data_IF_110747477827
#
_entry.id   IF_110747477827
#
_cell.length_a   1.000
_cell.length_b   1.000
_cell.length_c   1.000
_cell.angle_alpha   90.00
_cell.angle_beta   90.00
_cell.angle_gamma   90.00
#
_symmetry.space_group_name_H-M   'P 1'
#
loop_
_entity.id
_entity.type
_entity.pdbx_description
1 polymer ?
#
# COMPACT_ATOMS: atom_id res chain seq x y z
N UNK A 1 -0.04 -9.59 -7.85
CA UNK A 1 0.96 -10.49 -7.15
C UNK A 1 0.85 -10.57 -6.12
N UNK A 2 0.51 -10.98 -5.18
CA UNK A 2 0.14 -11.71 -4.10
C UNK A 2 0.45 -13.19 -3.43
N UNK A 3 0.52 -13.70 -2.44
CA UNK A 3 1.16 -14.95 -1.35
C UNK A 3 -0.38 -15.58 -1.82
N UNK A 4 -1.38 -15.53 -2.46
CA UNK A 4 -2.71 -16.58 -2.52
C UNK A 4 -2.62 -16.33 -4.00
N UNK A 5 -3.46 -16.96 -5.16
CA UNK A 5 -3.91 -17.21 -6.17
C UNK A 5 -4.99 -17.53 -6.35
N UNK A 6 -6.20 -16.66 -7.28
CA UNK A 6 -7.88 -17.36 -7.67
C UNK A 6 -7.50 -18.69 -7.96
N UNK A 7 -6.71 -19.16 -8.76
CA UNK A 7 -6.53 -20.30 -10.01
C UNK A 7 -5.08 -20.93 -9.98
N UNK A 8 -4.84 -22.16 -10.08
CA UNK A 8 -3.39 -22.40 -10.46
C UNK A 8 -2.71 -21.44 -11.81
N UNK A 9 -3.30 -21.14 -12.69
CA UNK A 9 -2.56 -20.53 -13.73
C UNK A 9 -2.27 -19.10 -13.30
N UNK A 10 -2.61 -18.98 -12.63
CA UNK A 10 -1.94 -17.28 -11.87
C UNK A 10 -0.63 -17.80 -10.87
N UNK A 11 0.03 -17.00 -10.98
CA UNK A 11 1.56 -17.28 -10.16
C UNK A 11 0.83 -16.58 -8.73
N UNK A 12 1.16 -17.54 -7.77
CA UNK A 12 1.17 -16.56 -6.52
C UNK A 12 2.79 -16.67 -6.12
N UNK A 13 3.12 -15.70 -5.05
CA UNK A 13 4.75 -15.93 -4.69
C UNK A 13 4.53 -14.15 -3.29
N UNK A 14 5.34 -14.69 -2.52
CA UNK A 14 5.93 -13.94 -1.26
C UNK A 14 6.09 -11.77 -2.39
N UNK A 15 5.56 -11.26 -1.92
CA UNK A 15 4.80 -9.96 -2.52
C UNK A 15 3.88 -9.22 -2.81
N UNK A 16 3.74 -7.92 -2.95
CA UNK A 16 2.21 -7.45 -3.42
C UNK A 16 2.64 -6.13 -5.06
N UNK A 17 1.77 -6.66 -6.16
CA UNK A 17 1.60 -5.47 -6.70
C UNK A 17 -0.12 -5.65 -7.16
N UNK A 18 -0.50 -4.32 -7.73
CA UNK A 18 -1.99 -4.36 -7.96
C UNK A 18 -1.84 -3.14 -9.18
N UNK A 19 -2.37 -3.79 -10.40
CA UNK A 19 -2.54 -2.66 -11.43
C UNK A 19 -3.78 -1.78 -11.42
N UNK A 20 -4.06 -0.69 -11.50
CA UNK A 20 -5.32 0.26 -11.62
C UNK A 20 -5.68 0.85 -12.65
N UNK A 21 -6.70 0.73 -12.70
CA UNK A 21 -6.90 1.99 -13.79
C UNK A 21 -8.21 2.60 -13.47
N UNK A 22 -8.11 3.92 -13.56
CA UNK A 22 -8.84 4.60 -13.95
C UNK A 22 -9.18 5.94 -15.09
N UNK A 23 -10.23 6.90 -14.89
CA UNK A 23 -10.56 7.64 -15.89
C UNK A 23 -9.03 7.95 -16.71
N UNK A 24 -8.82 8.79 -15.80
CA UNK A 24 -6.97 9.52 -16.13
C UNK A 24 -5.92 8.51 -16.63
N UNK A 25 -5.71 7.59 -16.01
CA UNK A 25 -4.42 6.76 -15.37
C UNK A 25 -4.50 5.37 -15.28
N UNK A 26 -3.24 4.37 -15.89
CA UNK A 26 -3.22 3.43 -15.99
C UNK A 26 -1.96 3.37 -14.55
N UNK A 27 -2.02 2.68 -13.78
CA UNK A 27 -1.23 2.30 -12.32
C UNK A 27 -0.92 1.30 -11.69
N UNK A 28 0.72 1.26 -11.87
CA UNK A 28 1.23 0.32 -11.20
C UNK A 28 1.62 0.57 -9.88
N UNK A 29 0.95 -0.38 -8.50
CA UNK A 29 1.29 0.16 -7.39
C UNK A 29 2.10 -1.19 -7.04
N UNK A 30 3.49 -1.06 -6.93
CA UNK A 30 3.93 -2.23 -6.39
C UNK A 30 4.72 -3.25 -7.33
N UNK A 31 5.57 -3.93 -7.47
CA UNK A 31 5.83 -4.49 -8.37
C UNK A 31 6.24 -6.12 -7.70
N UNK A 32 5.95 -6.44 -6.80
CA UNK A 32 6.47 -7.63 -6.27
C UNK A 32 7.96 -7.86 -5.80
N UNK A 33 8.28 -9.22 -5.20
CA UNK A 33 9.54 -9.61 -5.48
C UNK A 33 10.03 -9.66 -6.26
N UNK A 34 10.22 -10.19 -7.31
CA UNK A 34 10.45 -10.69 -8.60
C UNK A 34 9.54 -10.28 -10.28
N UNK A 35 9.87 -10.92 -11.39
CA UNK A 35 9.07 -10.67 -12.52
C UNK A 35 8.02 -11.69 -12.62
N UNK A 36 7.68 -11.97 -11.72
CA UNK A 36 6.48 -12.75 -11.42
C UNK A 36 5.19 -12.21 -11.80
N UNK A 37 4.80 -10.77 -11.55
CA UNK A 37 3.92 -9.98 -11.86
C UNK A 37 3.52 -9.89 -13.30
N UNK A 38 4.43 -10.29 -14.44
CA UNK A 38 4.72 -9.59 -15.76
C UNK A 38 3.81 -10.86 -16.55
N UNK A 39 4.32 -11.69 -15.94
CA UNK A 39 3.68 -13.01 -16.37
C UNK A 39 2.08 -13.30 -16.09
N UNK A 40 1.90 -12.54 -14.39
CA UNK A 40 0.49 -12.62 -14.06
C UNK A 40 -0.22 -11.75 -15.24
N UNK A 41 0.22 -10.90 -15.42
CA UNK A 41 -0.39 -9.15 -16.72
C UNK A 41 -0.71 -10.07 -17.64
N UNK A 42 0.23 -10.32 -18.11
CA UNK A 42 0.19 -11.48 -19.13
C UNK A 42 -1.23 -12.37 -19.98
N UNK A 43 -0.96 -13.30 -18.54
CA UNK A 43 -2.34 -14.20 -18.21
C UNK A 43 -4.01 -13.32 -18.32
N UNK A 44 -3.72 -11.88 -17.33
CA UNK A 44 -4.58 -11.31 -17.37
C UNK A 44 -5.06 -10.39 -18.54
N UNK A 45 -4.18 -10.30 -19.58
CA UNK A 45 -4.58 -9.57 -20.73
C UNK A 45 -4.15 -7.93 -20.65
N UNK A 46 -3.50 -7.81 -19.57
CA UNK A 46 -2.84 -6.14 -18.93
C UNK A 46 -1.57 -6.23 -19.70
N UNK A 47 -1.97 -5.23 -20.39
CA UNK A 47 -0.18 -4.72 -21.12
C UNK A 47 0.45 -3.52 -20.01
N UNK A 48 1.04 -3.73 -19.68
CA UNK A 48 1.99 -3.13 -18.70
C UNK A 48 3.14 -1.94 -19.36
N UNK A 49 2.94 -2.42 -20.45
CA UNK A 49 3.50 -0.76 -21.46
C UNK A 49 2.58 0.32 -21.61
N UNK A 50 1.39 -0.13 -21.27
CA UNK A 50 0.79 0.95 -21.37
C UNK A 50 0.47 1.61 -19.77
N UNK A 51 0.91 1.37 -18.76
CA UNK A 51 1.50 1.88 -17.41
C UNK A 51 1.42 3.07 -17.83
N UNK A 52 1.33 4.40 -17.18
CA UNK A 52 1.72 5.66 -17.44
C UNK A 52 2.23 6.23 -16.07
N UNK A 53 1.74 5.29 -14.74
CA UNK A 53 2.88 5.84 -13.55
C UNK A 53 2.47 4.95 -12.33
N UNK A 54 3.96 4.86 -11.92
CA UNK A 54 3.67 3.59 -10.89
C UNK A 54 4.60 4.06 -9.40
N UNK A 55 4.01 3.26 -8.62
CA UNK A 55 4.14 4.09 -7.01
C UNK A 55 4.85 2.96 -6.38
N UNK A 56 6.34 2.64 -5.72
CA UNK A 56 6.68 2.00 -4.56
C UNK A 56 5.95 2.63 -2.94
N UNK A 57 5.28 1.98 -2.36
CA UNK A 57 5.07 1.67 -0.75
C UNK A 57 5.82 1.76 -0.85
N UNK A 58 7.03 0.94 0.10
CA UNK A 58 7.58 0.86 0.46
C UNK A 58 9.35 0.55 0.17
N UNK A 59 10.28 0.81 0.88
CA UNK A 59 11.49 0.19 0.51
C UNK A 59 11.97 -1.51 0.74
N UNK A 60 10.66 -2.20 0.97
CA UNK A 60 10.99 -3.58 0.66
C UNK A 60 11.17 -4.49 -0.19
N UNK A 61 12.61 -5.50 -0.85
CA UNK A 61 12.43 -5.92 -1.53
C UNK A 61 10.71 -7.15 -2.26
N UNK A 62 10.11 -7.37 -1.73
CA UNK A 62 8.96 -7.97 -1.78
C UNK A 62 7.73 -6.90 -2.50
N UNK A 63 8.28 -5.89 -2.54
CA UNK A 63 7.60 -5.12 -3.41
C UNK A 63 7.95 -4.04 -4.03
N UNK A 64 9.47 -4.23 -4.13
CA UNK A 64 10.13 -3.22 -5.11
C UNK A 64 11.28 -4.39 -6.54
N UNK A 65 11.04 -5.56 -5.95
CA UNK A 65 12.23 -6.67 -6.93
C UNK A 65 11.59 -6.72 -8.07
N UNK A 66 10.78 -6.49 -8.27
CA UNK A 66 10.58 -6.30 -10.06
C UNK A 66 10.72 -5.30 -10.46
N UNK A 67 11.57 -3.86 -10.10
CA UNK A 67 10.87 -2.65 -10.85
C UNK A 67 12.15 -3.23 -12.04
N UNK A 68 13.29 -3.68 -12.05
CA UNK A 68 14.00 -3.84 -13.18
C UNK A 68 13.53 -4.43 -14.40
N UNK A 69 12.15 -5.88 -13.97
CA UNK A 69 11.67 -5.94 -15.26
C UNK A 69 10.50 -5.24 -15.54
N UNK A 70 9.90 -4.30 -14.82
CA UNK A 70 8.96 -3.58 -15.18
C UNK A 70 9.60 -1.88 -15.93
N UNK A 71 10.69 -1.93 -15.67
CA UNK A 71 11.58 -0.83 -16.87
C UNK A 71 12.11 -1.79 -17.91
N UNK A 72 12.09 -3.18 -18.07
CA UNK A 72 12.55 -3.76 -19.29
C UNK A 72 11.00 -3.27 -20.25
N UNK A 73 10.01 -3.92 -19.86
CA UNK A 73 8.43 -3.74 -20.51
C UNK A 73 8.17 -2.92 -20.83
N UNK A 74 7.72 -1.47 -19.72
CA UNK A 74 7.82 -0.20 -19.89
C UNK A 74 8.20 0.59 -19.87
N UNK A 75 8.14 1.52 -20.64
CA UNK A 75 9.68 2.78 -21.08
C UNK A 75 9.02 4.22 -21.14
N UNK A 76 7.77 4.51 -20.78
CA UNK A 76 7.22 6.00 -20.14
C UNK A 76 6.97 5.94 -18.68
N UNK A 77 6.13 5.40 -17.77
CA UNK A 77 6.17 5.07 -16.69
C UNK A 77 7.14 5.78 -15.73
N UNK A 78 6.94 6.61 -15.10
CA UNK A 78 7.52 7.51 -13.59
C UNK A 78 7.33 6.19 -12.87
N UNK A 79 8.28 5.91 -11.30
CA UNK A 79 8.03 5.58 -10.18
C UNK A 79 8.50 6.22 -9.71
N UNK A 80 7.75 6.40 -8.73
CA UNK A 80 7.21 7.75 -7.47
C UNK A 80 7.24 7.28 -6.05
N UNK A 81 8.61 7.48 -5.72
CA UNK A 81 9.20 6.61 -4.11
C UNK A 81 9.36 8.02 -2.89
N UNK A 82 9.56 7.36 -2.08
CA UNK A 82 10.21 7.97 -0.83
C UNK A 82 11.40 7.73 -0.61
N UNK A 83 12.17 9.26 -0.27
CA UNK A 83 13.46 9.49 -0.26
C UNK A 83 14.21 8.04 0.49
N UNK A 84 13.64 8.07 1.73
CA UNK A 84 14.01 6.61 2.41
C UNK A 84 13.85 5.34 2.12
N UNK A 85 12.96 5.17 0.71
CA UNK A 85 12.87 3.59 0.30
C UNK A 85 14.47 3.55 -0.20
N UNK A 86 15.27 4.55 -0.16
CA UNK A 86 16.37 3.77 -1.26
C UNK A 86 17.85 3.42 -0.06
N UNK A 87 17.29 3.50 1.64
CA UNK A 87 18.59 3.46 2.59
C UNK A 87 18.41 1.06 2.91
N UNK A 88 19.03 1.26 3.42
CA UNK A 88 19.33 -0.10 3.93
C UNK A 88 18.64 -0.61 5.46
N UNK A 89 16.92 -1.51 4.71
CA UNK A 89 16.79 -2.48 4.91
C UNK A 89 17.27 -3.92 5.30
N UNK A 90 16.73 -4.32 6.73
CA UNK A 90 17.48 -5.70 7.08
C UNK A 90 16.37 -6.02 7.83
N UNK A 91 15.64 -7.82 8.16
CA UNK A 91 15.09 -8.47 8.94
C UNK A 91 15.59 -9.07 10.19
N UNK A 92 15.77 -8.95 11.02
CA UNK A 92 16.20 -9.84 12.69
C UNK A 92 15.68 -11.25 12.36
N UNK A 93 16.19 -12.43 11.93
CA UNK A 93 15.56 -13.68 11.98
C UNK A 93 16.22 -14.38 12.81
N UNK A 94 15.95 -15.12 13.64
CA UNK A 94 16.66 -15.77 14.50
C UNK A 94 17.96 -16.56 14.84
N UNK A 95 18.52 -16.44 13.58
CA UNK A 95 20.01 -16.90 13.57
C UNK A 95 20.84 -16.15 13.03
N UNK A 96 20.33 -15.15 12.01
CA UNK A 96 20.83 -14.02 11.50
C UNK A 96 20.24 -12.51 11.09
N UNK A 97 20.22 -11.68 10.49
CA UNK A 97 20.42 -10.68 9.95
C UNK A 97 20.07 -10.96 8.72
N UNK A 98 19.04 -10.29 7.70
CA UNK A 98 18.73 -11.13 6.56
C UNK A 98 18.46 -9.59 5.55
N UNK A 99 19.57 -8.88 4.62
CA UNK A 99 18.63 -7.96 3.89
C UNK A 99 17.54 -8.04 2.61
N UNK A 100 16.65 -7.05 3.30
CA UNK A 100 15.12 -7.09 3.32
C UNK A 100 15.11 -5.22 1.95
N UNK A 101 16.13 -4.95 1.79
CA UNK A 101 16.21 -3.70 0.83
C UNK A 101 16.10 -3.79 -0.43
N UNK A 102 16.07 -2.79 -1.54
CA UNK A 102 15.83 -3.11 -2.34
C UNK A 102 17.36 -3.01 -3.36
N UNK A 103 17.23 -3.38 -4.61
CA UNK A 103 18.34 -3.65 -5.71
C UNK A 103 18.76 -2.12 -5.89
N UNK A 104 20.22 -1.79 -6.12
CA UNK A 104 21.15 -0.79 -6.69
C UNK A 104 21.28 -1.21 -8.34
N UNK A 105 20.45 -1.91 -8.90
CA UNK A 105 20.60 -1.71 -10.38
C UNK A 105 19.82 -0.18 -10.72
N UNK A 106 18.69 0.28 -10.60
CA UNK A 106 17.59 0.94 -10.82
C UNK A 106 17.66 2.11 -10.35
N UNK A 107 18.28 2.07 -8.96
CA UNK A 107 18.37 3.64 -7.96
C UNK A 107 18.69 5.02 -8.81
N UNK A 108 19.41 4.83 -9.94
CA UNK A 108 19.77 5.71 -10.72
C UNK A 108 19.26 5.83 -12.12
N UNK A 109 17.77 5.47 -12.12
CA UNK A 109 17.46 5.40 -13.33
C UNK A 109 16.52 6.56 -13.14
N UNK A 110 16.58 7.15 -14.67
CA UNK A 110 16.00 9.08 -14.63
C UNK A 110 14.60 8.66 -14.83
N UNK A 111 13.80 7.52 -14.75
CA UNK A 111 12.36 7.12 -14.09
C UNK A 111 11.87 7.33 -12.62
N UNK A 112 12.81 7.55 -11.64
CA UNK A 112 12.88 6.99 -10.37
C UNK A 112 12.71 8.63 -10.29
N UNK A 113 11.55 8.81 -9.42
CA UNK A 113 10.86 10.13 -9.19
C UNK A 113 11.16 9.75 -7.58
N UNK A 114 12.19 10.70 -6.85
CA UNK A 114 12.29 10.61 -5.23
C UNK A 114 11.77 12.08 -4.78
N UNK A 115 10.37 11.66 -3.77
CA UNK A 115 9.86 12.63 -2.58
C UNK A 115 10.01 12.24 -1.18
N UNK A 116 9.94 13.54 -0.24
CA UNK A 116 10.02 13.65 0.69
C UNK A 116 8.77 13.55 1.08
N UNK A 117 7.96 13.30 2.01
CA UNK A 117 6.70 13.31 2.70
C UNK A 117 5.34 13.35 1.76
N UNK A 118 4.17 14.33 1.69
CA UNK A 118 3.27 13.76 1.14
C UNK A 118 3.00 14.97 -0.02
N UNK A 119 2.54 14.43 -1.25
CA UNK A 119 2.84 15.21 -2.86
C UNK A 119 1.19 14.66 -3.36
N UNK A 120 1.14 15.48 -4.44
CA UNK A 120 -0.19 14.69 -5.28
C UNK A 120 0.48 15.47 -6.80
N UNK A 121 0.27 14.24 -7.44
CA UNK A 121 0.31 14.52 -9.12
C UNK A 121 -0.52 14.86 -9.62
N UNK A 122 -1.57 15.06 -9.86
CA UNK A 122 -2.56 15.74 -9.86
C UNK A 122 -3.77 15.94 -9.23
N UNK A 123 -5.02 15.94 -9.86
CA UNK A 123 -6.63 16.04 -8.98
C UNK A 123 -7.10 15.03 -8.37
N UNK A 124 -6.65 13.70 -9.17
CA UNK A 124 -7.02 12.51 -8.95
C UNK A 124 -6.50 11.71 -7.81
N UNK A 125 -4.54 11.74 -8.24
CA UNK A 125 -4.11 10.54 -7.44
C UNK A 125 -2.54 12.06 -6.55
N UNK A 126 -3.23 11.46 -5.14
CA UNK A 126 -2.77 11.92 -3.80
C UNK A 126 -1.66 11.19 -3.18
N UNK A 127 -0.54 11.22 -2.86
CA UNK A 127 0.23 10.47 -1.87
C UNK A 127 0.62 11.11 -0.39
N UNK A 128 0.17 10.06 0.29
CA UNK A 128 0.70 10.67 1.74
C UNK A 128 1.43 9.35 2.38
N UNK A 129 2.48 10.11 3.32
CA UNK A 129 3.54 9.75 4.10
C UNK A 129 3.89 10.01 5.36
N UNK A 130 4.40 9.83 6.54
CA UNK A 130 4.48 10.11 7.50
C UNK A 130 3.89 9.93 8.53
N UNK A 131 3.07 8.27 8.66
CA UNK A 131 2.41 8.38 9.55
C UNK A 131 3.54 8.13 10.50
N UNK A 132 2.69 8.40 11.59
CA UNK A 132 3.48 8.93 13.25
C UNK A 132 2.73 8.01 14.09
N UNK A 133 1.49 7.61 14.30
CA UNK A 133 0.74 7.42 15.49
C UNK A 133 1.13 6.10 15.55
N UNK A 134 1.04 5.26 16.43
CA UNK A 134 1.30 4.17 16.50
C UNK A 134 0.02 2.94 17.18
N UNK A 135 -1.32 3.37 16.91
CA UNK A 135 -2.47 2.63 16.97
C UNK A 135 -2.39 1.22 16.33
N UNK A 136 -2.77 -0.06 17.26
CA UNK A 136 -2.84 -1.59 16.64
C UNK A 136 -1.58 -1.38 15.68
N UNK A 137 -0.70 -1.00 16.05
CA UNK A 137 0.95 -1.34 15.55
C UNK A 137 1.42 -2.99 15.95
N UNK A 138 1.95 -3.26 14.60
CA UNK A 138 1.97 -4.81 14.41
C UNK A 138 3.20 -5.09 15.45
N UNK A 139 3.31 -6.08 16.35
CA UNK A 139 4.37 -6.60 16.84
C UNK A 139 6.01 -7.34 15.70
N UNK A 140 5.00 -7.49 14.65
CA UNK A 140 6.08 -8.16 13.61
C UNK A 140 6.94 -6.79 13.10
N UNK A 141 6.57 -5.85 13.33
CA UNK A 141 7.67 -4.74 13.18
C UNK A 141 9.06 -4.89 13.91
N UNK A 142 9.17 -5.61 15.49
CA UNK A 142 9.95 -5.05 16.14
C UNK A 142 11.30 -5.98 15.35
N UNK A 143 10.81 -6.79 14.86
CA UNK A 143 12.32 -7.45 13.98
C UNK A 143 13.04 -6.43 12.88
N UNK A 144 12.15 -6.04 12.41
CA UNK A 144 12.54 -5.02 11.04
C UNK A 144 13.64 -3.66 11.57
N UNK A 145 14.39 -3.89 10.60
CA UNK A 145 16.17 -3.07 11.03
C UNK A 145 16.41 -1.95 10.18
N UNK A 146 16.60 -1.17 10.22
CA UNK A 146 17.35 0.18 8.97
C UNK A 146 19.00 -0.20 9.72
N UNK A 147 19.54 0.29 8.51
CA UNK A 147 21.08 -0.09 8.96
C UNK A 147 21.63 1.35 8.55
N UNK A 148 22.38 2.33 9.70
CA UNK A 148 22.92 3.76 9.53
C UNK A 148 24.30 3.45 9.93
N UNK A 149 24.93 4.25 9.03
CA UNK A 149 26.61 4.38 9.79
C UNK A 149 27.29 3.06 10.04
N UNK A 150 26.45 1.78 9.23
CA UNK A 150 27.30 0.26 9.90
C UNK A 150 26.21 0.04 11.40
N UNK A 151 25.78 0.60 11.84
CA UNK A 151 24.80 0.17 12.70
C UNK A 151 23.46 -0.31 12.54
N UNK A 152 22.61 -1.35 13.32
CA UNK A 152 21.45 -1.62 12.74
C UNK A 152 20.50 -0.96 14.00
N UNK A 153 19.46 -0.04 13.71
CA UNK A 153 18.13 0.52 14.53
C UNK A 153 17.20 -0.42 14.18
N UNK A 154 15.79 -0.08 14.93
CA UNK A 154 14.27 -0.26 14.26
C UNK A 154 14.50 0.37 13.03
N UNK A 155 13.67 0.22 12.60
CA UNK A 155 13.01 0.18 11.60
C UNK A 155 11.45 1.65 11.67
N UNK A 156 11.48 3.02 11.61
CA UNK A 156 10.65 4.03 11.99
C UNK A 156 9.90 3.71 10.52
N UNK A 157 10.21 3.20 9.91
CA UNK A 157 8.90 2.90 8.49
C UNK A 157 8.74 4.70 7.61
N UNK A 158 9.86 5.38 7.86
CA UNK A 158 9.25 6.56 7.06
C UNK A 158 9.75 6.34 5.55
N UNK A 159 9.97 5.57 5.04
CA UNK A 159 10.14 4.93 3.60
C UNK A 159 8.64 4.95 3.11
N UNK A 160 7.83 4.74 4.25
CA UNK A 160 6.41 4.09 3.63
C UNK A 160 5.33 5.42 3.22
N UNK A 161 4.89 5.23 1.97
CA UNK A 161 3.68 6.14 1.52
C UNK A 161 2.72 5.12 0.92
N UNK A 162 1.57 6.02 1.13
CA UNK A 162 0.36 5.54 0.69
C UNK A 162 -0.45 6.52 -0.36
N UNK A 163 -0.91 5.78 -1.42
CA UNK A 163 -1.98 6.04 -2.54
C UNK A 163 -3.78 6.09 -2.59
N UNK A 164 -3.81 7.98 -2.11
CA UNK A 164 -5.11 8.38 -2.60
C UNK A 164 -5.66 8.38 -4.30
N UNK A 165 -6.77 7.56 -4.37
CA UNK A 165 -7.15 7.61 -5.75
C UNK A 165 -8.54 8.34 -5.51
N UNK A 166 -8.99 9.66 -6.38
CA UNK A 166 -10.44 10.05 -6.25
C UNK A 166 -10.80 10.40 -7.76
N UNK A 167 -11.49 9.50 -7.62
CA UNK A 167 -12.21 9.56 -8.85
C UNK A 167 -13.99 9.36 -8.89
N UNK A 168 -14.90 10.13 -9.34
CA UNK A 168 -16.17 10.03 -9.66
C UNK A 168 -17.01 10.82 -8.26
N UNK A 169 -16.48 11.32 -7.26
CA UNK A 169 -16.43 11.98 -6.05
C UNK A 169 -16.73 10.63 -4.93
N UNK A 170 -15.82 9.14 -5.55
CA UNK A 170 -15.46 8.46 -4.19
C UNK A 170 -13.65 8.70 -4.07
N UNK A 171 -13.68 8.05 -3.49
CA UNK A 171 -12.12 7.92 -2.65
C UNK A 171 -11.59 6.44 -2.51
N UNK A 172 -10.61 5.64 -3.16
CA UNK A 172 -9.89 4.88 -2.67
C UNK A 172 -8.70 4.94 -2.36
N UNK A 173 -8.02 3.97 -1.16
CA UNK A 173 -6.74 4.09 -0.62
C UNK A 173 -5.78 2.87 -1.25
N UNK A 174 -4.86 2.92 -1.31
CA UNK A 174 -3.81 1.76 -1.31
C UNK A 174 -2.80 2.02 -0.38
N UNK A 175 -2.48 1.07 0.26
CA UNK A 175 -1.36 0.69 0.98
C UNK A 175 -0.31 -0.05 0.91
N UNK A 176 0.76 -0.57 0.85
CA UNK A 176 1.23 -1.82 1.04
C UNK A 176 1.45 -2.97 2.43
N UNK A 177 2.11 -2.94 2.94
CA UNK A 177 2.20 -3.52 4.22
C UNK A 177 1.56 -3.25 5.16
N UNK A 178 1.42 -1.93 5.31
CA UNK A 178 0.96 -0.79 6.39
C UNK A 178 2.03 -0.90 7.69
N UNK A 179 3.06 -1.07 7.42
CA UNK A 179 3.96 -1.31 8.65
C UNK A 179 3.47 -0.10 9.56
N UNK A 180 3.27 1.04 9.72
CA UNK A 180 2.71 2.18 10.07
C UNK A 180 1.54 2.16 10.92
N UNK A 181 0.66 0.52 10.41
CA UNK A 181 -0.43 0.19 11.29
C UNK A 181 -1.92 0.77 10.11
N UNK A 182 -2.59 -0.58 9.63
CA UNK A 182 -3.74 0.71 8.81
C UNK A 182 -4.97 1.00 9.98
N UNK A 183 -5.14 0.99 10.69
CA UNK A 183 -5.54 1.79 11.45
C UNK A 183 -5.02 3.42 11.89
N UNK A 184 -3.88 4.17 11.47
CA UNK A 184 -3.23 5.10 11.78
C UNK A 184 -3.50 5.47 9.81
N UNK A 185 -2.92 4.58 9.12
CA UNK A 185 -3.58 5.18 7.96
C UNK A 185 -4.37 5.60 7.64
N UNK A 186 -5.57 4.81 7.66
CA UNK A 186 -6.64 5.15 7.84
C UNK A 186 -6.93 6.81 8.64
N UNK A 187 -6.74 7.13 10.00
CA UNK A 187 -6.89 8.11 10.72
C UNK A 187 -6.28 9.10 9.68
N UNK A 188 -5.11 9.05 9.17
CA UNK A 188 -4.45 10.12 8.17
C UNK A 188 -5.31 10.74 7.29
N UNK A 189 -5.13 9.16 6.41
CA UNK A 189 -6.50 9.27 5.12
C UNK A 189 -7.51 10.48 5.27
N UNK A 190 -8.34 10.16 6.28
CA UNK A 190 -9.66 10.24 6.66
C UNK A 190 -9.74 11.81 7.03
N UNK A 191 -8.45 12.43 7.75
CA UNK A 191 -8.16 14.13 8.09
C UNK A 191 -7.49 14.48 6.79
N UNK A 192 -6.75 13.74 5.85
CA UNK A 192 -6.79 14.54 4.71
C UNK A 192 -7.63 14.67 3.63
N UNK A 193 -8.34 13.89 3.48
CA UNK A 193 -10.07 13.97 3.16
C UNK A 193 -10.99 15.21 3.56
N UNK A 194 -11.07 15.14 4.81
CA UNK A 194 -11.52 16.34 5.68
C UNK A 194 -10.61 17.38 4.88
N UNK A 195 -9.92 17.92 4.80
CA UNK A 195 -9.16 19.05 5.09
C UNK A 195 -9.41 19.52 3.54
N UNK A 196 -9.33 18.41 2.78
CA UNK A 196 -9.92 18.73 0.97
C UNK A 196 -11.14 19.14 1.03
N UNK A 197 -12.28 18.95 1.88
CA UNK A 197 -13.38 19.01 1.55
C UNK A 197 -13.68 21.05 2.29
N UNK A 198 -13.03 20.88 3.37
CA UNK A 198 -13.06 22.10 3.68
C UNK A 198 -12.30 23.34 2.96
N UNK A 199 -11.12 23.02 2.41
CA UNK A 199 -10.30 23.59 1.38
C UNK A 199 -11.39 24.21 0.13
N UNK A 200 -11.89 23.08 -0.45
CA UNK A 200 -13.07 23.45 -1.75
C UNK A 200 -14.10 24.15 -1.26
N UNK A 201 -14.93 24.27 -0.23
CA UNK A 201 -15.39 24.86 0.53
C UNK A 201 -14.77 26.25 0.77
N UNK A 202 -14.00 26.57 1.20
CA UNK A 202 -13.63 28.39 0.67
C UNK A 202 -13.47 28.63 -0.39
N UNK A 203 -12.40 27.57 -1.33
CA UNK A 203 -12.63 28.36 -2.67
C UNK A 203 -13.90 28.41 -2.99
N UNK A 204 -14.94 27.92 -2.98
CA UNK A 204 -16.11 28.73 -3.28
C UNK A 204 -17.09 29.38 -3.02
N UNK A 205 -16.48 29.56 -1.25
CA UNK A 205 -17.29 30.53 -0.85
C UNK A 205 -16.90 31.94 -1.33
N UNK A 206 -15.75 31.94 -1.71
CA UNK A 206 -14.63 33.18 -2.72
C UNK A 206 -15.26 33.72 -3.74
N UNK A 207 -16.14 32.91 -4.39
CA UNK A 207 -16.77 33.23 -5.64
C UNK A 207 -15.58 32.67 -7.24
N UNK A 208 -14.96 31.81 -6.60
CA UNK A 208 -13.96 31.02 -7.09
C UNK A 208 -13.98 29.77 -8.39
N UNK A 209 -15.03 29.06 -8.16
CA UNK A 209 -15.67 28.22 -8.67
C UNK A 209 -17.09 27.98 -8.83
N UNK A 210 -18.09 27.09 -9.36
CA UNK A 210 -19.78 26.67 -9.72
C UNK A 210 -19.98 25.84 -8.23
N UNK A 211 -20.90 26.17 -7.57
CA UNK A 211 -21.68 25.50 -6.64
C UNK A 211 -21.64 24.08 -6.55
N UNK A 212 -20.33 23.77 -5.63
CA UNK A 212 -19.55 22.61 -4.97
C UNK A 212 -21.10 21.96 -4.50
N UNK A 213 -21.24 20.41 -4.96
CA UNK A 213 -22.59 20.02 -4.23
C UNK A 213 -21.39 19.50 -3.22
N UNK A 214 -22.14 18.86 -1.78
CA UNK A 214 -22.07 18.96 -0.60
C UNK A 214 -21.86 17.27 -0.60
N UNK A 215 -21.02 16.95 -1.27
CA UNK A 215 -20.90 15.10 -1.12
C UNK A 215 -20.24 14.80 -0.12
N UNK A 216 -20.59 14.54 1.48
CA UNK A 216 -19.36 13.59 2.12
C UNK A 216 -18.66 13.10 1.91
N UNK A 217 -17.47 12.78 1.35
CA UNK A 217 -16.39 11.99 0.82
C UNK A 217 -16.22 11.19 1.81
N UNK A 218 -16.07 10.28 2.06
CA UNK A 218 -15.97 8.93 2.85
C UNK A 218 -14.52 7.83 1.25
N UNK A 219 -13.65 7.08 2.93
CA UNK A 219 -13.05 6.24 1.77
C UNK A 219 -14.14 4.95 1.29
N UNK A 220 -14.51 4.64 0.02
CA UNK A 220 -15.08 4.16 -0.14
C UNK A 220 -14.45 2.23 0.41
N UNK A 221 -13.33 2.01 -0.10
CA UNK A 221 -12.62 0.93 -0.50
C UNK A 221 -11.24 1.22 0.23
N UNK A 222 -9.82 0.03 1.12
CA UNK A 222 -9.00 0.10 1.44
C UNK A 222 -7.82 -1.19 0.52
N UNK A 223 -7.02 -0.89 -0.20
CA UNK A 223 -6.58 -2.24 -0.48
C UNK A 223 -4.62 -1.77 0.10
N UNK A 224 -4.70 -2.90 0.74
CA UNK A 224 -3.57 -3.65 1.49
C UNK A 224 -3.29 -4.74 2.61
N UNK A 225 -1.68 -4.52 2.63
CA UNK A 225 -1.68 -5.43 3.67
C UNK A 225 -2.32 -5.38 5.52
N UNK A 226 -1.88 -6.00 6.30
CA UNK A 226 -1.63 -5.30 7.85
C UNK A 226 -0.65 -6.32 8.63
N UNK A 227 0.07 -6.89 7.98
CA UNK A 227 1.19 -6.77 8.71
C UNK A 227 1.17 -7.72 9.30
N UNK A 228 0.47 -8.43 9.57
CA UNK A 228 0.17 -9.68 11.44
C UNK A 228 1.15 -11.03 11.02
N UNK A 229 1.24 -11.56 9.43
CA UNK A 229 2.01 -12.64 9.42
C UNK A 229 2.81 -13.01 10.68
N UNK A 230 2.79 -13.85 11.15
CA UNK A 230 4.16 -14.09 12.32
C UNK A 230 4.27 -12.56 13.32
N UNK A 231 3.44 -12.16 13.26
CA UNK A 231 3.41 -10.92 14.70
C UNK A 231 3.42 -11.42 16.03
N UNK A 232 2.36 -12.76 16.27
CA UNK A 232 2.51 -12.80 17.31
C UNK A 232 2.42 -14.41 18.02
N UNK A 233 2.90 -14.55 19.36
CA UNK A 233 3.29 -16.07 19.69
C UNK A 233 2.16 -17.05 19.85
N UNK A 234 1.01 -16.54 20.15
CA UNK A 234 -0.08 -17.03 20.72
C UNK A 234 -1.16 -17.13 19.71
N UNK A 235 -1.99 -17.83 19.81
CA UNK A 235 -3.47 -17.76 18.82
C UNK A 235 -4.14 -16.68 19.54
N UNK A 236 -4.64 -16.66 20.85
CA UNK A 236 -5.45 -15.72 21.69
C UNK A 236 -4.56 -14.07 21.56
N UNK A 237 -3.16 -13.62 21.53
CA UNK A 237 -2.79 -12.58 21.35
C UNK A 237 -3.10 -12.14 20.13
N UNK A 238 -3.19 -13.11 18.60
CA UNK A 238 -3.47 -12.72 17.45
C UNK A 238 -5.01 -12.31 17.34
N UNK A 239 -6.14 -12.80 18.10
CA UNK A 239 -7.25 -12.85 18.34
C UNK A 239 -7.87 -11.50 18.65
N UNK A 240 -6.63 -11.21 20.07
CA UNK A 240 -7.16 -10.28 20.95
C UNK A 240 -6.59 -8.92 20.04
N UNK A 241 -5.41 -8.65 19.24
CA UNK A 241 -4.83 -7.59 18.38
C UNK A 241 -6.53 -8.01 17.38
N UNK A 242 -6.74 -8.63 16.40
CA UNK A 242 -7.87 -8.46 15.82
C UNK A 242 -8.89 -7.96 16.41
N UNK A 243 -9.92 -8.18 17.40
CA UNK A 243 -10.27 -7.93 17.87
C UNK A 243 -10.28 -6.37 18.20
N UNK A 244 -9.46 -5.97 18.43
CA UNK A 244 -9.28 -4.29 18.72
C UNK A 244 -8.64 -3.31 17.16
N UNK A 245 -8.37 -4.25 16.42
CA UNK A 245 -8.12 -3.48 15.26
C UNK A 245 -9.30 -3.68 14.53
N UNK A 246 -10.18 -4.56 14.47
CA UNK A 246 -11.58 -4.73 13.55
C UNK A 246 -12.64 -3.51 14.17
N UNK A 247 -12.52 -2.81 15.29
CA UNK A 247 -13.14 -2.64 16.38
C UNK A 247 -12.95 -1.10 15.69
N UNK A 248 -11.81 -0.80 15.76
CA UNK A 248 -11.24 0.53 15.02
C UNK A 248 -11.86 0.81 13.73
N UNK A 249 -11.29 -0.10 13.12
CA UNK A 249 -11.54 -0.01 11.14
C UNK A 249 -12.70 0.02 11.28
N UNK A 250 -13.76 -1.16 11.94
CA UNK A 250 -15.32 -0.70 11.44
C UNK A 250 -15.81 0.66 11.83
N UNK A 251 -14.93 1.87 12.46
CA UNK A 251 -15.60 3.15 12.49
C UNK A 251 -15.58 3.75 11.16
N UNK A 252 -14.74 3.43 10.27
CA UNK A 252 -14.76 3.95 9.01
C UNK A 252 -15.94 3.30 8.06
N UNK A 253 -16.87 3.66 7.55
CA UNK A 253 -17.81 3.05 6.51
C UNK A 253 -16.82 2.79 5.08
N UNK A 254 -16.02 2.13 5.45
CA UNK A 254 -15.06 1.45 4.37
C UNK A 254 -15.31 0.03 3.89
N UNK A 255 -14.96 -0.84 2.86
CA UNK A 255 -14.28 -1.60 2.69
C UNK A 255 -13.07 -2.68 2.35
N UNK A 256 -12.53 -3.25 3.48
CA UNK A 256 -11.32 -3.47 3.18
C UNK A 256 -11.16 -4.73 2.12
N UNK A 257 -9.87 -4.46 1.78
CA UNK A 257 -9.25 -5.53 0.58
C UNK A 257 -7.84 -5.92 1.15
N UNK A 258 -7.54 -6.57 1.83
CA UNK A 258 -6.71 -6.66 2.82
C UNK A 258 -6.00 -8.38 2.12
N UNK A 259 -4.47 -8.50 2.23
CA UNK A 259 -3.67 -9.35 1.34
C UNK A 259 -2.29 -9.90 1.96
N UNK A 260 -1.64 -10.37 1.47
CA UNK A 260 0.36 -10.55 1.60
C UNK A 260 0.22 -10.25 2.99
N UNK A 261 0.55 -9.74 3.42
CA UNK A 261 1.41 -9.57 5.00
C UNK A 261 0.29 -10.00 6.07
N UNK A 262 -0.81 -9.74 5.56
CA UNK A 262 -1.93 -9.96 7.02
C UNK A 262 -2.26 -11.31 7.44
N UNK A 263 -1.67 -12.51 6.15
CA UNK A 263 -1.96 -14.01 6.21
C UNK A 263 -3.08 -14.27 6.22
N UNK A 264 -3.62 -15.47 6.16
CA UNK A 264 -5.20 -15.86 5.82
C UNK A 264 -5.51 -16.34 7.05
N UNK A 265 -4.66 -16.83 8.26
CA UNK A 265 -5.00 -16.79 9.58
C UNK A 265 -5.54 -15.35 10.15
N UNK A 266 -4.78 -14.98 10.47
CA UNK A 266 -5.06 -13.19 10.83
C UNK A 266 -6.44 -13.02 10.04
N UNK A 267 -6.74 -13.07 8.57
CA UNK A 267 -7.59 -12.55 8.20
C UNK A 267 -9.08 -12.98 7.90
N UNK A 268 -8.95 -14.70 8.61
CA UNK A 268 -10.25 -15.51 8.96
C UNK A 268 -10.40 -14.61 10.64
N UNK A 269 -9.82 -14.44 11.23
CA UNK A 269 -10.04 -13.69 12.56
C UNK A 269 -10.68 -12.69 12.30
N UNK A 270 -9.89 -11.44 11.58
CA UNK A 270 -10.68 -10.06 11.17
C UNK A 270 -12.10 -10.35 10.50
N UNK A 271 -12.40 -11.12 9.28
CA UNK A 271 -13.40 -11.26 9.01
C UNK A 271 -14.45 -12.05 9.77
N UNK A 272 -14.12 -13.21 10.72
CA UNK A 272 -14.84 -13.11 11.92
C UNK A 272 -16.00 -12.00 12.45
N UNK A 273 -15.13 -11.17 12.84
CA UNK A 273 -16.13 -9.89 12.96
C UNK A 273 -16.19 -8.73 12.09
N UNK A 274 -15.66 -8.08 11.21
CA UNK A 274 -15.92 -7.49 10.26
C UNK A 274 -16.88 -7.83 9.35
N UNK A 275 -17.34 -9.16 8.87
CA UNK A 275 -17.98 -9.82 8.06
C UNK A 275 -17.67 -9.10 6.50
N UNK A 276 -18.74 -8.76 5.76
CA UNK A 276 -18.62 -8.32 4.42
C UNK A 276 -17.81 -6.98 4.38
N UNK A 277 -17.54 -6.64 5.32
CA UNK A 277 -16.56 -5.31 5.35
C UNK A 277 -14.88 -5.68 5.19
N UNK A 278 -14.35 -6.73 5.51
CA UNK A 278 -13.66 -7.48 4.89
C UNK A 278 -13.41 -8.48 4.28
N UNK A 279 -12.48 -8.34 2.95
CA UNK A 279 -12.49 -9.44 2.06
C UNK A 279 -10.77 -10.39 2.10
N UNK A 280 -10.20 -11.20 1.33
CA UNK A 280 -8.76 -11.60 0.55
C UNK A 280 -8.63 -10.83 -0.54
N UNK A 281 -7.76 -10.21 -0.98
CA UNK A 281 -7.23 -10.49 -2.24
C UNK A 281 -6.52 -11.12 -2.52
N UNK A 282 -6.64 -12.01 -3.37
CA UNK A 282 -5.55 -13.40 -3.94
C UNK A 282 -5.31 -12.33 -5.26
N UNK A 283 -4.06 -12.76 -5.75
CA UNK A 283 -3.90 -12.79 -7.25
C UNK A 283 -4.42 -13.05 -7.89
N UNK A 284 -4.95 -12.35 -9.34
CA UNK A 284 -6.12 -12.01 -10.48
C UNK A 284 -7.06 -12.14 -9.96
N UNK A 285 -7.28 -11.70 -8.96
CA UNK A 285 -8.64 -10.67 -8.15
C UNK A 285 -8.52 -9.64 -8.90
N UNK A 286 -10.17 -9.31 -9.18
CA UNK A 286 -10.36 -7.99 -9.92
C UNK A 286 -11.81 -7.19 -9.55
N UNK A 287 -11.34 -6.03 -9.36
CA UNK A 287 -13.00 -4.90 -8.61
C UNK A 287 -12.78 -4.38 -9.58
N UNK A 288 -14.43 -3.11 -9.07
CA UNK A 288 -15.12 -2.24 -9.76
C UNK A 288 -15.30 -1.85 -8.21
N UNK A 289 -14.54 -0.45 -8.04
CA UNK A 289 -15.24 0.85 -7.10
C UNK A 289 -15.93 1.55 -7.68
#
# INVERSE_FOLDING_TARGET
>A
MENTAISPEIKSSHGLSFYIETEKHKILFDMGQDDGFLENAEKLGIDLAEVDIAFLSHGHYDHGGGIDGFLKVNKKAKIHIQKAALEEYWAQDPEKKRYIGLSESWKNNERIIIHEGDYSIDEELQIFARVTERDCYSPANDRLLKKINGSYEKDGFVHEQNLLIHEKGKTVLFAGCAHNGMVNIMKKASALLKFREEAKKMCTEYGKTEKAVEIERKIEAVFGGMHLKGAFETEEELEEFCHKMSKKLMQYDSTYYTCHCTSLEAYKKLHAIMKEKIQYASAGSVWKI
#
